data_IF_085311194752
#
_entry.id   IF_085311194752
#
_cell.length_a   1.000
_cell.length_b   1.000
_cell.length_c   1.000
_cell.angle_alpha   90.00
_cell.angle_beta   90.00
_cell.angle_gamma   90.00
#
_symmetry.space_group_name_H-M   'P 1'
#
loop_
_entity.id
_entity.type
_entity.pdbx_description
1 polymer ?
#
# COMPACT_ATOMS: atom_id res chain seq x y z
N UNK A 1 22.73 2.11 22.84
CA UNK A 1 23.18 2.36 21.52
C UNK A 1 21.50 2.38 21.25
N UNK A 2 21.15 2.78 20.34
CA UNK A 2 19.58 2.71 19.81
C UNK A 2 19.88 1.93 18.13
N UNK A 3 19.57 1.25 17.65
CA UNK A 3 19.65 1.25 16.53
C UNK A 3 18.59 1.28 15.45
N UNK A 4 19.29 2.30 14.37
CA UNK A 4 17.90 3.70 13.13
C UNK A 4 17.74 2.44 13.01
N UNK A 5 15.99 2.72 13.02
CA UNK A 5 15.02 1.74 11.80
C UNK A 5 14.57 2.42 10.54
N UNK A 6 15.14 1.65 9.92
CA UNK A 6 14.94 1.85 8.47
C UNK A 6 13.27 1.79 7.87
N UNK A 7 12.46 2.79 7.87
CA UNK A 7 11.71 2.68 7.51
C UNK A 7 11.15 2.24 6.05
N UNK A 8 10.65 1.30 5.65
CA UNK A 8 10.84 0.57 4.05
C UNK A 8 9.88 1.95 3.30
N UNK A 9 10.59 2.34 1.64
CA UNK A 9 9.79 3.19 1.08
C UNK A 9 8.71 2.70 0.10
N UNK A 10 8.30 1.27 0.13
CA UNK A 10 7.68 0.69 -0.90
C UNK A 10 7.35 -0.84 -0.36
N UNK A 11 6.11 -1.26 -0.52
CA UNK A 11 5.28 -2.56 0.01
C UNK A 11 5.28 -3.49 -1.27
N UNK A 12 5.69 -4.61 -1.41
CA UNK A 12 4.80 -5.69 -2.30
C UNK A 12 3.02 -6.11 -1.53
N UNK A 13 2.47 -6.86 -1.88
CA UNK A 13 1.18 -7.38 -1.50
C UNK A 13 1.43 -7.70 -0.07
N UNK A 14 2.69 -8.39 0.11
CA UNK A 14 2.67 -9.51 1.53
C UNK A 14 2.66 -8.19 2.25
N UNK A 15 3.99 -7.48 2.39
CA UNK A 15 4.32 -6.01 2.84
C UNK A 15 2.97 -5.09 3.44
N UNK A 16 2.06 -4.94 2.04
CA UNK A 16 1.31 -4.10 2.18
C UNK A 16 0.32 -4.65 3.42
N UNK A 17 -0.17 -6.02 3.27
CA UNK A 17 -1.06 -6.61 4.01
C UNK A 17 -0.52 -6.60 5.35
N UNK A 18 0.68 -6.80 5.32
CA UNK A 18 1.20 -6.92 6.67
C UNK A 18 1.29 -5.37 7.70
N UNK A 19 1.73 -4.32 6.96
CA UNK A 19 1.33 -3.02 7.28
C UNK A 19 0.03 -2.64 7.48
N UNK A 20 -0.78 -2.68 6.97
CA UNK A 20 -2.60 -2.12 7.13
C UNK A 20 -2.81 -3.56 7.90
N UNK A 21 -3.11 -4.77 7.90
CA UNK A 21 -3.54 -5.39 8.31
C UNK A 21 -4.61 -6.22 7.64
N UNK A 22 -4.59 -5.75 6.49
CA UNK A 22 -5.86 -6.33 5.27
C UNK A 22 -5.16 -7.42 4.93
N UNK A 23 -6.21 -8.31 4.53
CA UNK A 23 -5.76 -9.35 3.24
C UNK A 23 -5.12 -9.23 2.36
N UNK A 24 -4.13 -10.05 1.60
CA UNK A 24 -3.58 -9.66 0.44
C UNK A 24 -4.51 -9.63 -0.64
N UNK A 25 -5.50 -10.34 -0.37
CA UNK A 25 -6.79 -10.49 -1.60
C UNK A 25 -7.07 -8.87 -1.98
N UNK A 26 -7.37 -8.17 -0.36
CA UNK A 26 -7.95 -7.22 -0.23
C UNK A 26 -7.01 -5.94 -0.93
N UNK A 27 -5.67 -5.93 -1.01
CA UNK A 27 -4.77 -5.39 -1.33
C UNK A 27 -4.74 -5.30 -2.88
N UNK A 28 -4.43 -6.57 -3.15
CA UNK A 28 -4.82 -7.27 -4.89
C UNK A 28 -6.26 -6.66 -5.66
N UNK A 29 -6.97 -7.00 -4.90
CA UNK A 29 -8.48 -5.98 -5.41
C UNK A 29 -8.77 -4.56 -5.84
N UNK A 30 -8.13 -3.72 -4.67
CA UNK A 30 -7.57 -2.59 -4.82
C UNK A 30 -6.66 -1.89 -5.83
N UNK A 31 -5.73 -2.79 -5.90
CA UNK A 31 -4.57 -2.52 -7.34
C UNK A 31 -5.20 -2.46 -8.11
N UNK A 32 -6.30 -3.70 -8.61
CA UNK A 32 -6.55 -4.30 -9.98
C UNK A 32 -8.11 -3.27 -9.97
N UNK A 33 -8.73 -2.73 -9.05
CA UNK A 33 -9.77 -1.69 -9.21
C UNK A 33 -9.26 -0.12 -9.93
N UNK A 34 -8.32 0.07 -9.32
CA UNK A 34 -7.42 1.15 -9.42
C UNK A 34 -7.58 2.40 -8.52
N UNK A 35 -8.23 1.27 -7.29
CA UNK A 35 -8.57 2.34 -6.25
C UNK A 35 -6.73 2.63 -5.19
N UNK A 36 -6.10 1.68 -5.67
CA UNK A 36 -4.87 2.08 -4.38
C UNK A 36 -3.51 1.43 -5.92
N UNK A 37 -2.50 2.91 -5.65
CA UNK A 37 -1.77 2.77 -7.41
C UNK A 37 -1.13 1.42 -7.22
N UNK A 38 0.05 1.55 -8.01
CA UNK A 38 0.91 0.48 -7.91
C UNK A 38 2.37 0.59 -9.09
N UNK A 39 3.03 0.17 -8.62
CA UNK A 39 4.20 0.87 -9.81
C UNK A 39 5.18 -0.21 -9.91
N UNK A 40 5.51 -0.35 -11.37
CA UNK A 40 6.49 -1.77 -11.74
C UNK A 40 7.67 -1.16 -12.52
N UNK A 41 8.69 -0.91 -11.47
CA UNK A 41 10.03 -0.46 -11.41
C UNK A 41 11.02 -0.94 -12.42
N UNK A 42 11.28 -0.38 -13.53
CA UNK A 42 12.41 -1.08 -14.31
C UNK A 42 14.28 -1.09 -13.53
N UNK A 43 14.09 -2.18 -13.87
CA UNK A 43 16.05 -2.27 -13.18
C UNK A 43 16.38 -2.97 -14.64
N UNK A 44 17.90 -2.55 -14.99
CA UNK A 44 18.50 -2.59 -16.33
C UNK A 44 17.47 -2.80 -17.47
N UNK A 45 16.51 -1.81 -17.52
CA UNK A 45 15.16 -2.18 -18.98
C UNK A 45 14.75 -2.98 -18.75
N UNK A 46 14.52 -3.93 -17.43
CA UNK A 46 13.74 -5.06 -17.72
C UNK A 46 12.52 -4.61 -16.22
N UNK A 47 11.38 -4.88 -16.88
CA UNK A 47 10.36 -4.17 -15.76
C UNK A 47 10.33 -5.48 -14.41
N UNK A 48 10.60 -5.56 -13.54
CA UNK A 48 10.15 -6.28 -12.12
C UNK A 48 8.94 -6.94 -12.32
N UNK A 49 8.43 -8.47 -12.20
CA UNK A 49 7.25 -8.94 -12.45
C UNK A 49 6.28 -8.44 -11.18
N UNK A 50 7.14 -7.99 -10.13
CA UNK A 50 5.77 -7.83 -8.93
C UNK A 50 5.62 -6.70 -8.88
N UNK A 51 4.47 -5.84 -8.29
CA UNK A 51 4.05 -4.65 -8.33
C UNK A 51 4.75 -3.91 -6.81
N UNK A 52 5.29 -2.65 -6.60
CA UNK A 52 5.35 -2.13 -5.63
C UNK A 52 4.28 -1.06 -5.13
N UNK A 53 3.80 -0.80 -4.26
CA UNK A 53 3.00 0.08 -3.22
C UNK A 53 3.87 1.07 -3.05
N UNK A 54 3.63 2.24 -3.26
CA UNK A 54 4.80 3.49 -2.39
C UNK A 54 4.01 3.16 -0.89
N UNK A 55 4.31 3.89 -0.23
CA UNK A 55 4.01 3.96 1.47
C UNK A 55 3.28 5.06 1.82
N UNK A 56 3.35 6.00 1.36
CA UNK A 56 2.60 7.02 1.23
C UNK A 56 1.19 6.99 0.54
N UNK A 57 1.00 6.26 -0.81
CA UNK A 57 -0.59 6.14 -1.53
C UNK A 57 -0.70 4.83 -0.27
N UNK A 58 -0.81 3.73 0.13
CA UNK A 58 -0.65 2.95 1.29
C UNK A 58 -1.57 3.33 2.65
N UNK A 59 -0.73 4.38 2.90
CA UNK A 59 -1.36 5.09 3.79
C UNK A 59 -2.47 6.43 3.66
N UNK A 60 -2.60 6.56 2.37
CA UNK A 60 -3.41 7.53 1.74
C UNK A 60 -4.59 6.59 1.48
N UNK A 61 -4.35 5.54 1.16
CA UNK A 61 -5.29 4.61 0.89
C UNK A 61 -6.75 4.32 2.01
N UNK A 62 -5.51 3.43 2.73
CA UNK A 62 -5.85 3.79 4.36
C UNK A 62 -6.95 4.74 5.30
N UNK A 63 -6.10 5.41 5.20
CA UNK A 63 -7.17 6.88 5.75
C UNK A 63 -8.31 7.63 4.84
N UNK A 64 -8.21 7.16 3.30
CA UNK A 64 -9.56 7.72 2.61
C UNK A 64 -10.53 6.68 2.85
N UNK A 65 -10.44 5.43 3.06
CA UNK A 65 -11.27 4.68 3.83
C UNK A 65 -12.41 5.13 5.21
N UNK A 66 -11.52 6.11 5.88
CA UNK A 66 -11.70 6.29 7.21
C UNK A 66 -12.80 7.56 7.15
N UNK A 67 -12.80 7.94 5.45
CA UNK A 67 -13.64 9.11 5.24
C UNK A 67 -15.50 8.60 5.74
N UNK A 68 -16.06 8.01 5.63
CA UNK A 68 -17.11 7.13 5.99
C UNK A 68 -17.93 6.92 6.71
N UNK A 69 -16.85 6.66 7.82
CA UNK A 69 -17.12 6.92 9.50
C UNK A 69 -17.22 8.18 10.12
N UNK A 70 -17.23 8.97 9.40
CA UNK A 70 -18.06 10.24 10.20
C UNK A 70 -19.14 11.01 9.75
N UNK A 71 -20.15 10.24 9.37
CA UNK A 71 -21.96 10.45 9.27
C UNK A 71 -22.33 10.05 10.75
N UNK A 72 -21.65 10.21 11.93
CA UNK A 72 -23.09 9.87 13.05
C UNK A 72 -24.15 11.24 13.31
N UNK A 73 -24.90 11.24 12.51
CA UNK A 73 -26.24 12.58 12.21
C UNK A 73 -26.81 12.51 13.98
N UNK A 74 -26.76 13.54 13.93
CA UNK A 74 -27.44 13.88 14.83
C UNK A 74 -28.82 14.39 14.62
#
# INVERSE_FOLDING_TARGET
MSVPTIAPVSFDYAGAAAATGCSRDVIQRAVRAGDLPAHYPKIAGRAIAKPLIDADDLRAWVRAGDAEKSKTNP
#
